data_IF_299815768422
#
_entry.id   IF_299815768422
#
_cell.length_a   1.000
_cell.length_b   1.000
_cell.length_c   1.000
_cell.angle_alpha   90.00
_cell.angle_beta   90.00
_cell.angle_gamma   90.00
#
_symmetry.space_group_name_H-M   'P 1'
#
loop_
_entity.id
_entity.type
_entity.pdbx_description
1 polymer ?
#
# COMPACT_ATOMS: atom_id res chain seq x y z
N UNK A 1 -2.74 46.26 13.38
CA UNK A 1 -2.76 46.03 11.79
C UNK A 1 -2.23 45.21 11.51
N UNK A 2 -2.34 43.99 10.91
CA UNK A 2 -3.85 43.44 10.48
C UNK A 2 -4.76 43.18 11.25
N UNK A 3 -6.27 43.37 10.76
CA UNK A 3 -7.39 42.92 11.29
C UNK A 3 -7.96 42.06 10.38
N UNK A 4 -8.67 41.37 10.53
CA UNK A 4 -8.94 39.65 10.00
C UNK A 4 -8.60 38.25 10.28
N UNK A 5 -9.44 37.35 11.18
CA UNK A 5 -10.59 37.17 10.96
C UNK A 5 -11.66 36.43 11.38
N UNK A 6 -12.22 36.70 12.50
CA UNK A 6 -12.98 35.19 13.07
C UNK A 6 -13.66 34.08 12.64
N UNK A 7 -13.12 33.57 11.25
CA UNK A 7 -13.61 32.35 10.56
C UNK A 7 -12.71 31.25 11.04
N UNK A 8 -12.11 30.73 11.88
CA UNK A 8 -11.07 29.97 12.34
C UNK A 8 -11.77 28.69 12.75
N UNK A 9 -12.94 29.15 13.60
CA UNK A 9 -13.24 28.31 14.72
C UNK A 9 -14.68 27.20 13.84
N UNK A 10 -15.10 27.19 12.71
CA UNK A 10 -15.95 26.17 12.65
C UNK A 10 -15.05 24.82 11.49
N UNK A 11 -13.85 26.04 10.71
CA UNK A 11 -13.00 24.81 10.11
C UNK A 11 -12.03 23.62 11.21
N UNK A 12 -11.61 24.47 12.00
CA UNK A 12 -11.50 23.35 13.08
C UNK A 12 -12.23 22.36 14.09
N UNK A 13 -13.52 22.39 13.97
CA UNK A 13 -14.53 21.72 14.73
C UNK A 13 -14.91 20.75 13.54
N UNK A 14 -14.84 21.32 12.20
CA UNK A 14 -15.11 20.14 11.00
C UNK A 14 -13.95 19.40 10.98
N UNK A 15 -12.48 19.76 11.65
CA UNK A 15 -11.55 19.18 11.50
C UNK A 15 -11.96 18.19 12.30
N UNK A 16 -12.24 18.21 13.85
CA UNK A 16 -12.22 17.50 14.85
C UNK A 16 -13.02 16.14 14.76
N UNK A 17 -14.41 17.16 13.94
CA UNK A 17 -15.80 15.90 13.82
C UNK A 17 -15.75 15.23 12.71
N UNK A 18 -14.83 15.69 11.61
CA UNK A 18 -14.60 14.57 10.37
C UNK A 18 -13.28 13.84 10.64
N UNK A 19 -12.24 14.22 10.79
CA UNK A 19 -10.69 13.65 10.83
C UNK A 19 -10.46 12.55 12.27
N UNK A 20 -11.16 12.91 13.29
CA UNK A 20 -11.20 12.22 14.95
C UNK A 20 -12.23 11.02 14.58
N UNK A 21 -13.45 10.90 13.56
CA UNK A 21 -14.46 10.12 13.62
C UNK A 21 -14.15 9.22 12.22
N UNK A 22 -12.67 9.17 11.50
CA UNK A 22 -12.63 8.15 10.61
C UNK A 22 -11.48 7.37 11.40
N UNK A 23 -11.93 6.48 12.04
CA UNK A 23 -10.85 5.48 12.76
C UNK A 23 -10.27 4.81 12.18
N UNK A 24 -8.73 4.99 12.77
CA UNK A 24 -7.68 3.92 12.01
C UNK A 24 -8.88 2.06 11.11
N UNK A 25 -8.40 1.82 10.27
CA UNK A 25 -9.24 0.98 9.84
C UNK A 25 -8.21 -0.13 9.20
N UNK A 26 -8.47 -1.01 9.85
CA UNK A 26 -7.36 -2.49 9.10
C UNK A 26 -6.80 -2.68 7.77
N UNK A 27 -7.99 -2.05 7.10
CA UNK A 27 -7.78 -2.42 5.45
C UNK A 27 -7.32 -1.08 4.99
N UNK A 28 -7.27 -0.32 5.58
CA UNK A 28 -6.43 1.25 5.21
C UNK A 28 -4.86 0.75 5.82
N UNK A 29 -4.96 0.49 7.05
CA UNK A 29 -3.04 0.09 7.13
C UNK A 29 -2.70 -1.13 5.99
N UNK A 30 -3.79 -1.82 5.70
CA UNK A 30 -3.07 -2.80 4.56
C UNK A 30 -2.98 -2.04 3.39
N UNK A 31 -3.51 -1.61 3.00
CA UNK A 31 -3.22 -0.32 1.60
C UNK A 31 -1.79 0.25 1.77
N UNK A 32 -1.72 0.61 3.16
CA UNK A 32 -0.63 1.75 3.14
C UNK A 32 0.72 0.52 3.40
N UNK A 33 0.85 -0.14 4.12
CA UNK A 33 1.81 -1.45 4.21
C UNK A 33 1.80 -1.93 2.82
N UNK A 34 0.77 -2.09 1.84
CA UNK A 34 1.95 -2.59 0.90
C UNK A 34 2.48 -1.48 0.13
N UNK A 35 2.16 -0.12 0.46
CA UNK A 35 2.58 1.05 -0.58
C UNK A 35 3.78 0.99 0.13
N UNK A 36 4.40 1.20 1.26
CA UNK A 36 5.30 1.34 2.31
C UNK A 36 6.46 0.07 1.94
N UNK A 37 6.05 -1.08 1.39
CA UNK A 37 6.90 -2.51 1.01
C UNK A 37 7.57 -1.95 -0.21
N UNK A 38 7.11 -1.11 -1.02
CA UNK A 38 7.63 -1.41 -2.41
C UNK A 38 8.02 0.20 -2.52
N UNK A 39 7.70 1.43 -1.75
CA UNK A 39 8.51 2.09 -2.40
C UNK A 39 9.76 2.97 -0.94
N UNK A 40 9.23 2.53 -0.30
CA UNK A 40 10.46 2.45 1.22
C UNK A 40 9.92 3.39 1.90
N UNK A 41 8.79 4.38 1.95
CA UNK A 41 8.43 5.33 2.03
C UNK A 41 6.98 5.74 2.84
N UNK A 42 6.48 6.44 3.64
CA UNK A 42 5.29 6.41 4.30
C UNK A 42 4.60 6.78 3.26
N UNK A 43 3.04 6.46 2.92
CA UNK A 43 2.51 6.67 1.88
C UNK A 43 1.88 8.03 2.58
N UNK A 44 1.85 9.20 1.26
CA UNK A 44 1.24 10.17 1.38
C UNK A 44 1.34 10.92 2.29
N UNK A 45 2.96 11.20 2.81
CA UNK A 45 3.29 12.03 3.52
C UNK A 45 3.19 13.33 3.17
N UNK A 46 2.96 14.23 3.93
CA UNK A 46 2.27 15.52 3.40
C UNK A 46 0.95 15.93 2.77
N UNK A 47 0.83 14.78 2.33
CA UNK A 47 -0.68 15.31 1.49
C UNK A 47 -1.71 15.54 2.88
N UNK A 48 -2.63 16.45 2.56
CA UNK A 48 -4.22 16.45 3.34
C UNK A 48 -4.65 15.04 3.05
N UNK A 49 -5.82 14.48 3.93
CA UNK A 49 -6.50 13.60 3.45
C UNK A 49 -7.75 13.55 2.67
N UNK A 50 -8.20 14.66 1.95
CA UNK A 50 -8.93 14.77 0.90
C UNK A 50 -8.04 14.57 -0.46
N UNK A 51 -6.85 14.96 -0.45
CA UNK A 51 -5.78 14.72 -1.20
C UNK A 51 -5.85 12.95 -1.42
N UNK A 52 -5.61 12.41 -0.04
CA UNK A 52 -5.12 11.05 0.04
C UNK A 52 -6.54 10.15 -0.57
N UNK A 53 -7.83 10.56 -0.37
CA UNK A 53 -9.27 9.80 -0.41
C UNK A 53 -9.24 10.35 -2.41
N UNK A 54 -8.82 11.16 -2.66
CA UNK A 54 -8.59 11.54 -4.65
C UNK A 54 -7.69 10.51 -4.70
N UNK A 55 -6.42 10.22 -4.68
CA UNK A 55 -5.43 9.38 -4.53
C UNK A 55 -5.73 7.97 -4.62
N UNK A 56 -6.55 7.18 -3.45
CA UNK A 56 -6.66 6.16 -3.46
C UNK A 56 -8.18 5.61 -3.81
N UNK A 57 -9.01 7.01 -3.57
CA UNK A 57 -10.75 5.89 -4.43
C UNK A 57 -10.73 6.68 -5.61
N UNK A 58 -10.02 7.40 -6.22
CA UNK A 58 -10.50 8.13 -7.85
C UNK A 58 -9.08 7.97 -8.71
N UNK A 59 -8.02 8.14 -8.41
CA UNK A 59 -6.83 7.89 -9.16
C UNK A 59 -6.50 6.59 -9.28
N UNK A 60 -6.63 5.65 -8.56
CA UNK A 60 -6.11 4.12 -8.52
C UNK A 60 -4.67 3.98 -8.44
N UNK A 61 -3.86 4.98 -8.55
CA UNK A 61 -2.76 4.98 -8.52
C UNK A 61 -2.03 3.71 -7.67
N UNK A 62 -1.50 2.81 -8.04
CA UNK A 62 -0.90 2.07 -7.34
C UNK A 62 0.66 2.36 -8.06
N UNK A 63 1.86 1.76 -7.54
CA UNK A 63 3.67 1.57 -7.63
C UNK A 63 3.08 0.96 -9.04
N UNK A 64 4.39 1.57 -10.06
CA UNK A 64 5.26 0.09 -11.00
C UNK A 64 5.66 -0.66 -10.21
N UNK A 65 5.83 -1.80 -10.78
CA UNK A 65 6.51 -3.35 -10.07
C UNK A 65 7.54 -2.77 -10.59
N UNK A 66 8.71 -2.71 -9.12
CA UNK A 66 10.27 -2.65 -9.25
C UNK A 66 11.00 -3.86 -9.65
N UNK A 67 11.41 -4.36 -11.25
CA UNK A 67 11.32 -5.41 -11.68
C UNK A 67 12.64 -6.13 -11.19
N UNK A 68 13.41 -5.22 -10.43
CA UNK A 68 14.77 -5.38 -10.59
C UNK A 68 15.03 -5.80 -8.89
N UNK A 69 14.03 -5.76 -8.39
CA UNK A 69 13.67 -6.23 -6.96
C UNK A 69 12.17 -7.87 -6.51
N UNK A 70 11.25 -7.48 -7.57
CA UNK A 70 10.51 -8.49 -7.81
C UNK A 70 10.50 -9.09 -9.30
N UNK A 71 10.95 -10.10 -9.76
CA UNK A 71 10.90 -10.18 -11.07
C UNK A 71 9.94 -11.10 -11.73
N UNK A 72 9.51 -10.23 -12.79
CA UNK A 72 8.00 -11.37 -13.06
C UNK A 72 8.30 -12.88 -14.16
N UNK A 73 9.66 -13.43 -14.19
CA UNK A 73 9.99 -14.61 -14.37
C UNK A 73 10.32 -15.54 -13.57
N UNK A 74 9.87 -15.26 -12.24
CA UNK A 74 10.23 -15.85 -11.32
C UNK A 74 9.04 -15.64 -10.27
N UNK A 75 8.37 -17.03 -9.48
CA UNK A 75 7.87 -17.52 -8.64
C UNK A 75 7.18 -16.81 -7.76
N UNK A 76 8.12 -16.29 -7.22
CA UNK A 76 8.14 -15.86 -6.06
C UNK A 76 8.04 -14.30 -6.11
N UNK A 77 8.28 -14.35 -6.67
CA UNK A 77 8.19 -12.42 -7.52
C UNK A 77 6.93 -12.37 -7.97
N UNK A 78 6.26 -13.23 -8.65
CA UNK A 78 4.45 -13.20 -9.07
C UNK A 78 4.05 -13.65 -7.83
N UNK A 79 4.44 -14.04 -6.93
CA UNK A 79 3.56 -14.09 -5.60
C UNK A 79 3.61 -13.13 -4.98
N UNK A 80 4.62 -12.59 -4.52
CA UNK A 80 4.92 -11.03 -4.01
C UNK A 80 4.24 -9.82 -4.71
N UNK A 81 4.22 -9.99 -5.86
CA UNK A 81 3.44 -8.73 -6.73
C UNK A 81 1.85 -9.04 -6.72
N UNK A 82 1.20 -10.26 -6.73
CA UNK A 82 -0.02 -10.92 -6.65
C UNK A 82 -0.44 -9.79 -5.33
N UNK A 83 0.10 -10.11 -3.80
CA UNK A 83 -0.23 -10.61 -2.60
C UNK A 83 -0.15 -8.68 -2.63
N UNK A 84 1.03 -8.00 -3.04
CA UNK A 84 0.94 -6.53 -3.20
C UNK A 84 -0.62 -5.99 -3.76
N UNK A 85 -0.62 -6.40 -4.78
CA UNK A 85 -1.64 -6.00 -5.91
C UNK A 85 -3.48 -6.01 -5.19
N UNK A 86 -3.01 -7.26 -4.36
CA UNK A 86 -4.48 -7.80 -3.45
C UNK A 86 -4.49 -6.14 -2.37
N UNK A 87 -3.63 -5.96 -1.73
CA UNK A 87 -3.56 -5.34 -0.49
C UNK A 87 -3.67 -3.86 -1.31
N UNK A 88 -3.91 -3.40 -1.95
CA UNK A 88 -3.82 -2.19 -3.05
C UNK A 88 -5.27 -2.05 -3.42
N UNK A 89 -6.47 -3.26 -3.35
CA UNK A 89 -7.88 -3.28 -3.60
C UNK A 89 -8.73 -2.18 -3.36
N UNK A 90 -8.99 -1.21 -4.65
CA UNK A 90 -9.99 -0.36 -4.26
C UNK A 90 -10.68 -0.71 -2.97
N UNK A 91 -11.60 -1.69 -3.02
CA UNK A 91 -12.78 -2.38 -2.06
C UNK A 91 -12.01 -2.79 -0.72
N UNK A 92 -12.29 -1.96 0.12
CA UNK A 92 -12.16 -2.29 1.22
C UNK A 92 -11.52 -3.65 2.21
N UNK A 93 -13.31 -4.40 0.88
CA UNK A 93 -13.52 -5.60 1.57
C UNK A 93 -12.51 -6.84 1.39
N UNK A 94 -11.94 -6.30 0.06
CA UNK A 94 -11.35 -7.56 -1.08
C UNK A 94 -9.61 -7.58 -0.69
N UNK A 95 -9.29 -6.70 0.88
CA UNK A 95 -8.08 -6.71 0.69
C UNK A 95 -7.51 -7.48 2.09
N UNK A 96 -6.80 -8.38 1.78
CA UNK A 96 -6.39 -9.31 3.36
C UNK A 96 -6.32 -8.59 4.27
N UNK A 97 -6.52 -9.77 5.49
CA UNK A 97 -6.32 -9.34 6.79
C UNK A 97 -4.33 -9.04 6.61
N UNK A 98 -3.95 -9.24 7.99
CA UNK A 98 -2.35 -8.75 8.36
C UNK A 98 -2.83 -10.35 8.31
N UNK A 99 -3.38 -11.21 8.96
CA UNK A 99 -2.66 -12.55 8.91
C UNK A 99 -2.90 -13.60 8.14
N UNK A 100 -3.33 -12.86 6.65
CA UNK A 100 -3.13 -13.86 5.57
C UNK A 100 -2.47 -12.88 5.04
N UNK A 101 -1.88 -11.77 5.24
CA UNK A 101 -0.73 -11.28 4.74
C UNK A 101 0.35 -11.74 5.01
N UNK A 102 0.44 -12.01 6.37
CA UNK A 102 1.60 -12.92 6.93
C UNK A 102 1.81 -14.20 6.51
N UNK A 103 0.96 -14.75 6.55
CA UNK A 103 0.78 -16.69 5.48
C UNK A 103 1.30 -16.55 4.60
N UNK A 104 0.92 -15.28 3.92
CA UNK A 104 1.18 -15.63 2.19
C UNK A 104 2.69 -15.28 2.09
N UNK A 105 3.07 -14.22 3.36
CA UNK A 105 4.52 -13.51 2.95
C UNK A 105 5.74 -14.87 3.24
N UNK A 106 5.00 -15.82 4.70
CA UNK A 106 5.80 -17.00 4.79
C UNK A 106 5.83 -17.93 4.03
N UNK A 107 5.17 -17.90 2.67
CA UNK A 107 5.88 -18.49 1.59
C UNK A 107 6.80 -18.23 0.36
N UNK A 108 6.89 -17.25 0.62
CA UNK A 108 7.72 -16.14 -0.05
C UNK A 108 9.34 -16.01 0.77
N UNK A 109 9.93 -16.78 0.11
CA UNK A 109 11.56 -16.69 0.57
C UNK A 109 12.69 -15.44 0.00
N UNK A 110 13.75 -14.99 0.59
CA UNK A 110 14.70 -14.02 0.23
C UNK A 110 15.22 -14.97 -1.12
N UNK A 111 15.56 -15.78 -1.14
CA UNK A 111 16.67 -16.78 -1.88
C UNK A 111 15.88 -17.26 -3.05
N UNK A 112 14.41 -17.69 -2.91
CA UNK A 112 13.45 -17.60 -4.02
C UNK A 112 13.20 -16.53 -5.06
N UNK A 113 13.25 -15.28 -4.17
CA UNK A 113 13.53 -14.12 -5.02
C UNK A 113 14.40 -13.75 -5.85
N UNK A 114 15.73 -14.29 -5.35
CA UNK A 114 17.18 -14.19 -6.39
C UNK A 114 17.48 -15.06 -7.21
N UNK A 115 16.87 -16.61 -6.87
CA UNK A 115 16.85 -17.70 -7.95
C UNK A 115 16.46 -17.40 -9.40
N UNK A 116 17.56 -16.37 -10.24
CA UNK A 116 17.25 -16.53 -11.31
C UNK A 116 17.89 -17.87 -12.02
N UNK A 117 17.88 -18.60 -11.33
CA UNK A 117 18.30 -20.09 -12.40
C UNK A 117 17.63 -20.74 -13.09
N UNK A 118 17.55 -20.24 -14.48
CA UNK A 118 17.34 -21.00 -15.56
C UNK A 118 17.90 -22.81 -15.12
N UNK A 119 17.17 -23.32 -15.28
CA UNK A 119 17.29 -24.93 -15.18
C UNK A 119 17.47 -25.50 -16.45
N UNK A 120 18.77 -25.47 -16.10
CA UNK A 120 19.77 -26.41 -17.26
C UNK A 120 18.94 -27.57 -16.96
N UNK A 121 18.53 -28.39 -17.05
CA UNK A 121 18.21 -29.98 -16.89
C UNK A 121 19.25 -30.51 -17.81
N UNK A 122 20.33 -30.55 -16.64
CA UNK A 122 21.66 -31.63 -17.40
C UNK A 122 21.23 -33.14 -17.27
N UNK A 123 20.70 -33.95 -18.62
CA UNK A 123 20.70 -35.55 -18.51
C UNK A 123 21.92 -36.03 -17.79
N UNK A 124 21.39 -37.28 -16.96
CA UNK A 124 22.28 -38.29 -17.07
C UNK A 124 21.63 -39.94 -17.48
#
# INVERSE_FOLDING_TARGET
>A
MWVDNEVGGQLTLLRLMYIEMIPPNKAGDIYALGMEAVTGEPPFTGKNEIAVMLAVCFNKEIPTRPLAQIPVDNDHGNRLWDLLSICWSHEAEKRPSAAEVRSIMATITKEGLSDSSGTSVSCS
#
